data_IF_470346339197
#
_entry.id   IF_470346339197
#
_cell.length_a   1.000
_cell.length_b   1.000
_cell.length_c   1.000
_cell.angle_alpha   90.00
_cell.angle_beta   90.00
_cell.angle_gamma   90.00
#
_symmetry.space_group_name_H-M   'P 1'
#
loop_
_entity.id
_entity.type
_entity.pdbx_description
1 polymer ?
#
# COMPACT_ATOMS: atom_id res chain seq x y z
N UNK A 1 -2.09 -30.02 17.16
CA UNK A 1 -3.78 -29.42 17.19
C UNK A 1 -4.71 -30.15 16.33
N UNK A 2 -5.69 -30.72 17.14
CA UNK A 2 -6.46 -31.77 16.30
C UNK A 2 -7.98 -30.64 16.37
N UNK A 3 -8.39 -29.97 15.04
CA UNK A 3 -9.52 -29.53 14.91
C UNK A 3 -10.62 -30.71 14.68
N UNK A 4 -11.52 -31.09 15.03
CA UNK A 4 -12.53 -31.74 15.33
C UNK A 4 -13.96 -31.25 14.67
N UNK A 5 -14.23 -31.74 13.38
CA UNK A 5 -14.81 -30.56 12.39
C UNK A 5 -16.16 -30.94 12.95
N UNK A 6 -16.61 -31.78 13.90
CA UNK A 6 -17.71 -32.50 14.45
C UNK A 6 -18.27 -31.23 16.00
N UNK A 7 -17.76 -31.06 16.10
CA UNK A 7 -18.07 -29.74 17.25
C UNK A 7 -17.50 -28.27 17.30
N UNK A 8 -16.55 -28.11 16.31
CA UNK A 8 -15.96 -26.44 16.00
C UNK A 8 -14.94 -26.62 17.35
N UNK A 9 -14.55 -27.66 18.28
CA UNK A 9 -13.98 -27.35 19.33
C UNK A 9 -12.25 -27.55 19.21
N UNK A 10 -11.63 -26.87 19.58
CA UNK A 10 -9.95 -26.75 19.42
C UNK A 10 -9.65 -27.94 20.40
N UNK A 11 -9.43 -28.70 20.09
CA UNK A 11 -8.72 -30.00 21.40
C UNK A 11 -6.82 -29.95 21.74
N UNK A 12 -6.79 -29.83 22.55
CA UNK A 12 -5.10 -30.05 22.74
C UNK A 12 -4.44 -28.94 22.95
N UNK A 13 -4.94 -27.79 22.41
CA UNK A 13 -4.21 -26.54 22.67
C UNK A 13 -3.74 -26.21 23.99
N UNK A 14 -2.20 -25.52 24.43
CA UNK A 14 -1.57 -25.45 25.71
C UNK A 14 -2.45 -23.68 26.04
N UNK A 15 -2.93 -23.44 26.95
CA UNK A 15 -3.41 -22.33 27.39
C UNK A 15 -2.29 -21.73 28.65
N UNK A 16 -2.09 -20.40 28.93
CA UNK A 16 -1.06 -20.31 29.37
C UNK A 16 0.22 -20.08 29.52
N UNK A 17 0.73 -20.14 28.02
CA UNK A 17 1.49 -20.16 27.51
C UNK A 17 2.60 -19.11 27.80
N UNK A 18 3.49 -18.76 28.28
CA UNK A 18 4.89 -17.47 28.23
C UNK A 18 4.41 -16.99 29.26
N UNK A 19 3.59 -16.74 30.13
CA UNK A 19 3.08 -16.48 31.35
C UNK A 19 1.75 -15.61 31.41
N UNK A 20 0.84 -16.14 29.80
CA UNK A 20 -0.32 -15.23 29.60
C UNK A 20 -1.11 -15.75 30.91
N UNK A 21 -2.14 -14.98 31.22
CA UNK A 21 -3.70 -15.45 32.55
C UNK A 21 -4.41 -15.87 31.42
N UNK A 22 -5.21 -17.43 31.89
CA UNK A 22 -6.44 -17.96 31.35
C UNK A 22 -7.13 -17.15 31.04
N UNK A 23 -7.87 -16.95 30.05
CA UNK A 23 -9.36 -16.48 29.76
C UNK A 23 -10.18 -17.20 29.23
N UNK A 24 -11.13 -16.77 29.60
CA UNK A 24 -12.87 -17.33 28.89
C UNK A 24 -12.92 -16.76 27.66
N UNK A 25 -13.34 -17.54 26.94
CA UNK A 25 -13.79 -16.48 25.18
C UNK A 25 -15.13 -17.35 25.31
N UNK A 26 -16.35 -15.83 24.92
CA UNK A 26 -17.54 -16.58 24.58
C UNK A 26 -17.55 -17.27 23.04
N UNK A 27 -18.12 -17.62 23.09
CA UNK A 27 -19.08 -18.55 21.73
C UNK A 27 -19.16 -17.69 20.28
N UNK A 28 -18.68 -18.13 19.55
CA UNK A 28 -18.43 -17.32 18.14
C UNK A 28 -17.16 -16.46 18.04
N UNK A 29 -16.04 -16.30 18.62
CA UNK A 29 -15.08 -15.33 18.75
C UNK A 29 -14.03 -16.49 17.88
N UNK A 30 -13.63 -15.77 16.79
CA UNK A 30 -12.51 -15.86 15.76
C UNK A 30 -11.23 -16.20 16.30
N UNK A 31 -10.91 -17.60 16.06
CA UNK A 31 -9.62 -17.97 16.07
C UNK A 31 -8.79 -18.07 15.04
N UNK A 32 -7.78 -17.25 14.87
CA UNK A 32 -7.15 -17.36 13.64
C UNK A 32 -5.88 -18.08 13.52
N UNK A 33 -5.45 -19.01 12.83
CA UNK A 33 -4.34 -19.92 12.80
C UNK A 33 -3.11 -18.92 12.98
N UNK A 34 -1.74 -19.61 13.45
CA UNK A 34 -1.14 -18.16 12.93
C UNK A 34 0.04 -19.30 12.82
N UNK A 35 -0.24 -20.93 12.50
CA UNK A 35 0.68 -21.54 12.15
C UNK A 35 1.85 -21.31 10.79
N UNK A 36 1.53 -20.70 10.35
CA UNK A 36 2.06 -19.86 8.99
C UNK A 36 3.16 -18.39 9.55
N UNK A 37 2.66 -18.23 10.41
CA UNK A 37 4.01 -17.31 11.14
C UNK A 37 5.03 -17.45 11.30
N UNK A 38 6.20 -17.44 11.10
CA UNK A 38 7.61 -18.02 11.59
C UNK A 38 8.09 -17.24 12.49
N UNK A 39 9.28 -17.47 13.03
CA UNK A 39 9.85 -16.98 14.21
C UNK A 39 10.44 -15.89 13.48
N UNK A 40 11.05 -14.49 14.18
CA UNK A 40 11.93 -13.84 13.92
C UNK A 40 13.12 -14.45 13.66
N UNK A 41 14.09 -14.66 12.46
CA UNK A 41 15.16 -15.14 11.85
C UNK A 41 15.10 -16.47 11.10
N UNK A 42 13.81 -16.79 11.27
CA UNK A 42 13.74 -18.46 10.56
C UNK A 42 13.03 -17.96 8.86
N UNK A 43 13.36 -19.17 8.10
CA UNK A 43 12.84 -18.98 6.77
C UNK A 43 11.35 -18.55 6.95
N UNK A 44 10.65 -17.74 5.92
CA UNK A 44 9.07 -18.16 5.71
C UNK A 44 9.09 -19.53 4.81
N UNK A 45 8.23 -20.15 5.39
CA UNK A 45 7.43 -21.57 4.78
C UNK A 45 6.60 -21.30 3.33
N UNK A 46 6.42 -20.13 3.19
CA UNK A 46 5.79 -19.66 1.86
C UNK A 46 6.16 -18.86 1.04
N UNK A 47 5.53 -18.51 -0.07
CA UNK A 47 6.40 -17.86 -0.94
C UNK A 47 5.91 -16.27 -0.41
N UNK A 48 6.04 -15.69 0.66
CA UNK A 48 6.32 -14.65 1.36
C UNK A 48 7.85 -14.21 1.82
N UNK A 49 7.33 -13.33 0.11
CA UNK A 49 8.79 -12.51 0.31
C UNK A 49 8.89 -11.11 1.71
N UNK A 50 9.61 -11.44 2.50
CA UNK A 50 9.58 -10.33 3.12
C UNK A 50 10.41 -9.03 2.84
N UNK A 51 9.85 -8.68 1.86
CA UNK A 51 11.07 -7.37 1.77
C UNK A 51 10.91 -6.07 2.39
N UNK A 52 11.31 -5.35 3.27
CA UNK A 52 11.17 -4.39 3.87
C UNK A 52 10.74 -2.86 2.27
N UNK A 53 9.62 -3.05 1.93
CA UNK A 53 9.14 -1.88 1.42
C UNK A 53 9.98 -0.81 1.50
N UNK A 54 10.96 -0.18 1.15
CA UNK A 54 11.47 1.05 1.04
C UNK A 54 9.83 1.99 0.73
N UNK A 55 9.50 2.84 1.29
CA UNK A 55 8.33 3.84 1.92
C UNK A 55 8.72 5.32 1.63
N UNK A 56 7.70 5.89 0.66
CA UNK A 56 8.09 6.91 0.40
C UNK A 56 6.31 7.66 0.83
N UNK A 57 6.58 8.54 1.50
CA UNK A 57 5.09 9.47 1.99
C UNK A 57 5.40 10.95 1.96
N UNK A 58 4.01 10.80 1.48
CA UNK A 58 3.81 12.76 1.59
C UNK A 58 2.23 12.78 1.86
N UNK A 59 1.70 14.52 2.06
CA UNK A 59 0.50 14.83 2.74
C UNK A 59 -0.17 15.15 1.25
N UNK A 60 -1.47 14.74 0.99
CA UNK A 60 -2.16 15.36 0.42
C UNK A 60 -3.23 15.98 1.28
N UNK A 61 -3.58 16.68 1.34
CA UNK A 61 -4.73 17.55 2.58
C UNK A 61 -4.76 16.93 4.03
N UNK A 62 -5.27 16.11 4.59
CA UNK A 62 -5.33 15.22 5.26
C UNK A 62 -5.16 14.08 5.18
N UNK A 63 -4.79 13.75 3.75
CA UNK A 63 -4.72 12.46 3.21
C UNK A 63 -2.97 12.17 3.64
N UNK A 64 -2.85 11.04 4.63
CA UNK A 64 -1.20 10.45 3.85
C UNK A 64 -1.63 9.93 2.99
N UNK A 65 -0.52 9.61 1.99
CA UNK A 65 0.01 9.19 0.62
C UNK A 65 1.28 8.61 1.02
N UNK A 66 0.87 6.88 0.91
CA UNK A 66 2.21 6.29 0.82
C UNK A 66 2.96 5.37 -0.14
N UNK A 67 3.92 4.82 -0.49
CA UNK A 67 4.00 4.36 -1.85
C UNK A 67 5.38 3.42 -1.74
N UNK A 68 5.81 2.19 -1.91
CA UNK A 68 6.24 1.09 -1.35
C UNK A 68 6.99 1.43 -3.22
N UNK A 69 8.05 1.45 -2.50
CA UNK A 69 9.44 1.33 -4.06
C UNK A 69 9.17 0.29 -5.15
N UNK A 70 8.43 0.70 -6.24
CA UNK A 70 8.67 -0.28 -7.23
C UNK A 70 7.54 -0.77 -6.89
N UNK A 71 6.13 -0.28 -6.44
CA UNK A 71 4.73 -0.96 -5.59
C UNK A 71 3.53 0.14 -6.34
N UNK A 72 2.88 -0.39 -5.56
CA UNK A 72 1.68 0.07 -5.62
C UNK A 72 1.70 1.82 -4.31
N UNK A 73 0.66 2.21 -4.81
CA UNK A 73 0.71 3.99 -3.87
C UNK A 73 -0.97 3.68 -3.13
N UNK A 74 -0.95 3.88 -1.68
CA UNK A 74 -2.17 3.62 -0.74
C UNK A 74 -2.06 5.39 0.12
N UNK A 75 -3.58 5.62 0.38
CA UNK A 75 -3.61 6.74 0.90
C UNK A 75 -4.33 6.27 2.25
N UNK A 76 -4.02 7.30 3.56
CA UNK A 76 -4.88 7.10 4.97
C UNK A 76 -5.40 8.48 5.50
N UNK A 77 -6.73 8.54 5.43
CA UNK A 77 -7.64 9.50 5.86
C UNK A 77 -7.54 9.40 7.37
N UNK A 78 -6.64 10.67 8.01
CA UNK A 78 -6.60 11.06 8.96
C UNK A 78 -7.81 11.49 9.21
N UNK A 79 -8.42 12.56 8.86
CA UNK A 79 -9.72 13.17 9.04
C UNK A 79 -11.04 12.57 9.01
N UNK A 80 -11.34 10.55 9.09
CA UNK A 80 -11.60 9.99 8.88
C UNK A 80 -12.37 9.51 10.22
N UNK A 81 -13.60 9.37 10.32
CA UNK A 81 -14.25 9.31 12.09
C UNK A 81 -13.39 8.03 12.43
N UNK A 82 -13.16 7.14 12.30
CA UNK A 82 -12.28 5.74 12.34
C UNK A 82 -11.20 5.67 11.99
N UNK A 83 -10.05 7.15 11.99
CA UNK A 83 -9.09 7.11 11.69
C UNK A 83 -7.85 5.78 12.65
N UNK A 84 -8.11 6.11 13.33
CA UNK A 84 -7.00 5.03 14.88
C UNK A 84 -7.62 3.52 14.06
N UNK A 85 -8.53 3.40 13.76
CA UNK A 85 -8.91 1.59 13.50
C UNK A 85 -9.07 1.26 11.58
N UNK A 86 -8.78 2.23 10.92
CA UNK A 86 -8.91 2.27 9.66
C UNK A 86 -7.49 1.96 8.92
N UNK A 87 -7.03 1.06 8.21
CA UNK A 87 -6.04 0.79 7.22
C UNK A 87 -5.60 1.75 6.57
N UNK A 88 -4.92 2.23 5.73
CA UNK A 88 -4.50 2.54 4.79
C UNK A 88 -5.20 1.71 3.52
N UNK A 89 -6.11 2.15 2.52
CA UNK A 89 -6.75 1.68 1.23
C UNK A 89 -5.48 1.90 0.23
N UNK A 90 -6.12 1.04 -1.01
CA UNK A 90 -5.45 1.61 -2.09
C UNK A 90 -5.78 2.70 -2.79
N UNK A 91 -5.35 3.63 -3.75
CA UNK A 91 -5.35 4.59 -4.59
C UNK A 91 -6.24 3.96 -5.79
N UNK A 92 -6.94 3.92 -5.62
CA UNK A 92 -7.58 3.33 -7.28
C UNK A 92 -7.21 3.56 -8.51
N UNK A 93 -7.00 3.13 -9.32
CA UNK A 93 -7.09 3.80 -10.75
C UNK A 93 -5.05 4.55 -11.15
N UNK A 94 -4.34 4.70 -9.80
CA UNK A 94 -2.99 4.69 -9.57
C UNK A 94 -2.39 3.85 -10.14
N UNK A 95 -0.98 4.31 -10.83
CA UNK A 95 0.24 3.36 -11.26
C UNK A 95 0.31 2.31 -10.16
N UNK A 96 0.68 1.19 -10.55
CA UNK A 96 0.68 0.13 -10.17
C UNK A 96 2.33 -0.62 -9.70
N UNK A 97 3.11 0.26 -10.44
CA UNK A 97 4.42 0.36 -9.79
C UNK A 97 5.19 1.71 -10.24
N UNK A 98 6.00 2.59 -9.20
CA UNK A 98 6.81 3.73 -9.32
C UNK A 98 7.78 3.35 -8.26
N UNK A 99 8.28 4.77 -8.46
CA UNK A 99 9.58 4.44 -7.34
C UNK A 99 9.46 5.73 -6.55
N UNK A 100 8.78 6.86 -6.76
CA UNK A 100 9.04 7.57 -5.42
C UNK A 100 7.27 8.97 -6.56
N UNK A 101 6.98 9.11 -5.06
CA UNK A 101 5.25 10.31 -5.26
C UNK A 101 5.83 11.24 -4.42
N UNK A 102 5.18 12.58 -4.95
CA UNK A 102 5.45 13.53 -4.35
C UNK A 102 4.04 14.29 -4.54
N UNK A 103 3.35 15.42 -3.63
CA UNK A 103 2.11 16.01 -3.96
C UNK A 103 2.75 17.60 -4.35
N UNK A 104 2.22 17.99 -5.47
CA UNK A 104 2.67 19.09 -5.71
C UNK A 104 1.73 20.36 -5.34
N UNK A 105 2.12 21.56 -4.66
CA UNK A 105 2.03 22.56 -4.31
C UNK A 105 2.06 23.76 -5.40
N UNK A 106 1.62 24.52 -5.25
CA UNK A 106 -0.48 25.41 -4.95
C UNK A 106 -1.64 23.71 -5.68
N UNK A 107 -0.82 23.33 -6.45
CA UNK A 107 -2.00 22.72 -7.72
C UNK A 107 -2.66 21.49 -7.08
N UNK A 108 -1.74 21.19 -5.94
CA UNK A 108 -2.39 19.44 -5.60
C UNK A 108 -2.47 18.62 -6.55
N UNK A 109 -1.73 18.23 -7.23
CA UNK A 109 -1.12 16.97 -8.06
C UNK A 109 -0.61 15.88 -7.08
N UNK A 110 -1.05 14.61 -7.72
CA UNK A 110 -0.02 13.47 -7.03
C UNK A 110 0.74 13.25 -8.17
N UNK A 111 1.79 13.49 -7.99
CA UNK A 111 3.30 13.23 -8.93
C UNK A 111 4.08 11.82 -8.62
N UNK A 112 3.79 10.97 -9.66
CA UNK A 112 4.49 9.85 -9.97
C UNK A 112 5.96 9.70 -10.57
N UNK A 113 6.80 9.46 -10.46
CA UNK A 113 8.14 9.35 -10.61
C UNK A 113 9.00 7.70 -10.94
N UNK A 114 9.44 7.61 -12.14
CA UNK A 114 9.77 6.37 -12.83
C UNK A 114 9.08 5.57 -12.92
N UNK A 115 7.44 6.10 -13.36
CA UNK A 115 6.42 5.37 -13.37
C UNK A 115 6.01 4.32 -14.77
N UNK A 116 4.84 3.97 -14.79
CA UNK A 116 4.35 3.21 -15.87
C UNK A 116 3.80 4.23 -16.98
N UNK A 117 4.39 3.92 -18.53
CA UNK A 117 3.88 4.53 -19.52
C UNK A 117 2.28 4.44 -19.24
N UNK A 118 1.69 3.62 -19.13
CA UNK A 118 0.42 2.34 -19.14
C UNK A 118 0.31 2.24 -18.11
N UNK A 119 -1.21 2.92 -17.69
CA UNK A 119 -1.22 2.75 -16.26
C UNK A 119 -2.13 1.54 -15.95
N UNK A 120 -1.67 0.82 -14.58
CA UNK A 120 -1.95 -0.68 -14.40
C UNK A 120 -1.32 -1.52 -14.86
N UNK A 121 -0.35 -1.45 -15.51
CA UNK A 121 0.53 -2.43 -16.26
C UNK A 121 2.51 -2.40 -16.21
N UNK A 122 2.11 -2.63 -14.59
CA UNK A 122 2.96 -2.64 -14.41
C UNK A 122 5.08 -3.01 -15.42
N UNK A 123 4.75 -3.69 -16.40
CA UNK A 123 5.91 -3.95 -17.31
C UNK A 123 6.51 -2.86 -18.18
N UNK A 124 5.40 -1.98 -18.02
CA UNK A 124 5.13 -0.82 -18.88
C UNK A 124 6.16 0.38 -18.19
N UNK A 125 6.80 -0.12 -17.14
CA UNK A 125 7.43 0.99 -16.21
C UNK A 125 8.80 1.44 -16.74
N UNK A 126 8.92 2.56 -16.81
CA UNK A 126 10.28 3.60 -17.68
C UNK A 126 10.52 4.40 -16.18
N UNK A 127 11.89 4.29 -16.08
CA UNK A 127 12.52 4.43 -14.67
C UNK A 127 12.59 6.46 -15.20
N UNK A 128 12.38 6.88 -16.21
CA UNK A 128 12.64 8.14 -16.67
C UNK A 128 10.88 8.70 -16.67
N UNK A 129 9.98 8.32 -16.67
CA UNK A 129 8.57 8.60 -17.19
C UNK A 129 8.23 9.37 -15.83
N UNK A 130 7.28 10.16 -15.79
CA UNK A 130 6.79 11.35 -14.87
C UNK A 130 5.39 11.14 -15.15
N UNK A 131 4.20 10.79 -14.53
CA UNK A 131 2.81 10.88 -14.67
C UNK A 131 2.60 11.75 -13.15
N UNK A 132 1.61 12.61 -13.27
CA UNK A 132 0.84 13.41 -12.26
C UNK A 132 -1.06 13.31 -12.55
N UNK A 133 -1.32 13.11 -11.61
CA UNK A 133 -3.26 13.45 -11.19
C UNK A 133 -3.56 14.36 -12.34
N UNK A 134 -4.70 13.96 -11.97
CA UNK A 134 -5.45 15.44 -11.86
C UNK A 134 -6.04 16.07 -11.13
N UNK A 135 -6.08 17.40 -11.19
CA UNK A 135 -6.36 18.62 -9.61
C UNK A 135 -6.94 18.04 -8.86
N UNK A 136 -6.67 17.69 -7.59
CA UNK A 136 -7.47 17.58 -6.60
C UNK A 136 -8.16 16.21 -6.28
N UNK A 137 -7.66 15.30 -7.78
CA UNK A 137 -8.11 14.04 -7.84
C UNK A 137 -7.09 13.09 -7.72
N UNK A 138 -7.39 12.07 -6.85
CA UNK A 138 -6.36 11.21 -6.77
C UNK A 138 -7.04 9.70 -6.85
N UNK A 139 -7.97 9.66 -7.00
CA UNK A 139 -9.10 8.42 -6.85
C UNK A 139 -9.64 8.04 -8.22
N UNK A 140 -10.08 9.02 -8.88
CA UNK A 140 -11.41 9.07 -9.67
C UNK A 140 -10.62 8.27 -10.70
N UNK A 141 -11.73 7.50 -11.55
CA UNK A 141 -10.93 6.96 -12.52
C UNK A 141 -10.32 7.27 -13.73
N UNK A 142 -10.43 8.63 -14.10
CA UNK A 142 -9.26 8.83 -14.92
C UNK A 142 -8.02 9.75 -14.46
N UNK A 143 -8.40 9.88 -13.06
CA UNK A 143 -7.46 10.96 -12.60
C UNK A 143 -5.55 10.58 -12.54
N UNK A 144 -5.33 9.52 -12.99
CA UNK A 144 -3.83 9.14 -14.15
C UNK A 144 -3.70 9.14 -15.68
N UNK A 145 -5.29 9.19 -16.12
CA UNK A 145 -5.26 9.18 -17.52
C UNK A 145 -5.24 10.63 -18.54
N UNK A 146 -4.14 10.98 -19.08
CA UNK A 146 -4.61 12.52 -19.69
C UNK A 146 -5.86 12.34 -20.90
N UNK A 147 -6.72 13.13 -20.78
CA UNK A 147 -8.00 13.44 -21.37
C UNK A 147 -7.69 15.00 -21.86
N UNK A 148 -9.22 15.27 -22.45
CA UNK A 148 -9.14 16.66 -22.98
C UNK A 148 -9.82 17.29 -21.50
N UNK A 149 -10.23 16.84 -20.70
CA UNK A 149 -11.51 17.54 -19.96
C UNK A 149 -11.01 17.50 -18.45
N UNK A 150 -9.14 16.88 -18.25
CA UNK A 150 -8.73 17.00 -17.21
C UNK A 150 -6.91 17.37 -16.63
N UNK A 151 -6.58 17.68 -16.20
CA UNK A 151 -5.14 18.58 -16.19
C UNK A 151 -4.60 17.42 -15.74
N UNK A 152 -4.59 15.99 -15.36
CA UNK A 152 -3.57 14.84 -15.18
C UNK A 152 -2.69 14.75 -16.93
N UNK A 153 -1.42 14.69 -16.63
CA UNK A 153 -0.38 14.59 -17.61
C UNK A 153 0.46 13.54 -17.26
N UNK A 154 1.54 13.61 -18.30
CA UNK A 154 2.68 12.26 -18.17
C UNK A 154 3.82 13.85 -18.95
N UNK A 155 5.52 12.86 -18.65
CA UNK A 155 6.74 13.65 -18.96
C UNK A 155 7.67 12.55 -19.04
N UNK A 156 8.18 12.46 -19.84
CA UNK A 156 9.51 11.73 -20.07
C UNK A 156 10.77 12.38 -19.89
N UNK A 157 11.54 12.11 -19.23
CA UNK A 157 12.67 13.39 -18.82
C UNK A 157 14.02 12.69 -20.45
N UNK A 158 14.39 13.75 -20.97
CA UNK A 158 14.57 13.48 -22.30
C UNK A 158 16.60 12.48 -22.26
N UNK A 159 17.27 12.95 -20.89
CA UNK A 159 18.29 12.77 -20.28
C UNK A 159 18.39 12.57 -19.00
N UNK A 160 19.47 11.60 -18.98
CA UNK A 160 19.52 10.20 -17.90
C UNK A 160 19.51 8.98 -17.78
N UNK A 161 19.14 8.21 -16.48
CA UNK A 161 18.93 6.49 -16.93
C UNK A 161 17.94 6.47 -16.09
N UNK A 162 17.69 6.62 -14.61
CA UNK A 162 16.75 6.71 -13.83
C UNK A 162 16.50 7.55 -12.89
N UNK A 163 15.33 8.48 -12.46
CA UNK A 163 14.92 8.82 -11.35
C UNK A 163 14.91 8.49 -10.07
N UNK A 164 15.66 9.09 -8.82
CA UNK A 164 16.21 8.39 -7.83
C UNK A 164 15.54 8.77 -6.80
N UNK A 165 14.93 10.27 -6.98
CA UNK A 165 13.96 10.50 -6.30
C UNK A 165 13.49 12.38 -6.67
N UNK A 166 12.92 12.89 -5.94
CA UNK A 166 12.57 13.91 -5.88
C UNK A 166 11.91 14.69 -4.67
N UNK A 167 12.25 16.33 -4.62
CA UNK A 167 11.88 17.09 -3.64
C UNK A 167 10.87 18.25 -4.13
N UNK A 168 10.32 18.81 -3.06
CA UNK A 168 9.48 20.13 -3.28
C UNK A 168 10.31 21.27 -3.30
N UNK A 169 10.33 22.05 -4.11
CA UNK A 169 10.80 23.21 -4.09
C UNK A 169 10.72 24.54 -3.36
#
# INVERSE_FOLDING_TARGET
TNNNTTTNILSGGAREVNGTTKAGHSAGVTVTNISDFVAWGEASSADFTIDPGLWVLDNFGTKLIALIYNGRCFEWDAAATNATSTRATLIANAPTASRHVLVSTPDRHLVFFGTETTVGNQASQDAMFIRFSDQENIDGTDAYTVTAENTAGTQRLAAGSKIMGAIRG
#
